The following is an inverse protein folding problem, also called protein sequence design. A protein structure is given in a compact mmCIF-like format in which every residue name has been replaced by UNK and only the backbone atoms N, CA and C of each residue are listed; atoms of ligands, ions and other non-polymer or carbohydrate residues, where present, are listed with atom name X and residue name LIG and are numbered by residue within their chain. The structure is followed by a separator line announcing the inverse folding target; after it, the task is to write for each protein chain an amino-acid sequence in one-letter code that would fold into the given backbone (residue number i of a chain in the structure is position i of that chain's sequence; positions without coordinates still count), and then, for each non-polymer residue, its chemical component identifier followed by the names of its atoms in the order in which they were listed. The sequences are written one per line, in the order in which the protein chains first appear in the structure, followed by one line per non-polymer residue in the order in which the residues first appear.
data_IF_446666745839
#
_entry.id   IF_446666745839
#
_cell.length_a   1.000
_cell.length_b   1.000
_cell.length_c   1.000
_cell.angle_alpha   90.00
_cell.angle_beta   90.00
_cell.angle_gamma   90.00
#
_symmetry.space_group_name_H-M   'P 1'
#
loop_
_entity.id
_entity.type
_entity.pdbx_description
1 polymer ?
#
# COMPACT_ATOMS: atom_id res chain seq x y z
N UNK A 1 -56.03 24.98 35.09
CA UNK A 1 -55.28 26.08 33.79
C UNK A 1 -54.22 26.21 35.04
N UNK A 2 -52.85 25.55 34.36
CA UNK A 2 -52.62 25.96 33.26
C UNK A 2 -51.42 24.52 32.78
N UNK A 3 -52.14 24.07 31.36
CA UNK A 3 -51.25 22.65 30.93
C UNK A 3 -50.56 23.39 30.42
N UNK A 4 -49.12 22.24 30.50
CA UNK A 4 -47.71 22.58 30.26
C UNK A 4 -47.56 22.15 28.93
N UNK A 5 -47.59 22.26 27.80
CA UNK A 5 -47.35 21.56 26.34
C UNK A 5 -45.42 21.54 26.38
N UNK A 6 -45.19 20.59 26.21
CA UNK A 6 -43.98 20.56 25.44
C UNK A 6 -43.97 20.04 24.38
N UNK A 7 -43.24 21.11 23.20
CA UNK A 7 -43.19 20.82 22.13
C UNK A 7 -41.79 20.53 21.85
N UNK A 8 -41.45 19.14 21.02
CA UNK A 8 -40.88 18.49 20.45
C UNK A 8 -40.14 18.86 19.24
N UNK A 9 -39.13 19.16 19.13
CA UNK A 9 -38.69 19.64 17.93
C UNK A 9 -38.33 18.73 16.54
N UNK A 10 -39.56 18.73 15.49
CA UNK A 10 -39.04 17.80 14.15
C UNK A 10 -37.95 18.16 13.08
N UNK A 11 -37.00 17.04 14.06
CA UNK A 11 -35.93 17.76 13.20
C UNK A 11 -36.17 17.47 11.73
N UNK A 12 -36.57 18.33 10.80
CA UNK A 12 -36.69 17.88 9.33
C UNK A 12 -35.70 17.23 8.11
N UNK A 13 -36.21 15.99 7.76
CA UNK A 13 -35.10 15.85 6.63
C UNK A 13 -34.91 16.76 5.84
N UNK A 14 -33.32 17.11 5.80
CA UNK A 14 -32.74 17.92 4.96
C UNK A 14 -33.31 17.78 3.71
N UNK A 15 -33.04 18.96 3.22
CA UNK A 15 -33.49 19.01 1.93
C UNK A 15 -32.22 19.00 0.91
N UNK A 16 -32.43 18.11 -0.52
CA UNK A 16 -31.71 17.78 -0.86
C UNK A 16 -31.00 18.55 -1.92
N UNK A 17 -29.59 18.41 -1.72
CA UNK A 17 -28.71 20.02 -2.16
C UNK A 17 -29.58 20.66 -3.14
N UNK A 18 -29.38 22.21 -2.87
CA UNK A 18 -29.77 22.67 -3.96
C UNK A 18 -29.31 22.48 -5.49
N UNK A 19 -30.34 22.35 -6.76
CA UNK A 19 -29.95 22.11 -7.66
C UNK A 19 -29.67 23.47 -8.00
N UNK A 20 -28.25 24.13 -8.89
CA UNK A 20 -28.03 25.47 -8.75
C UNK A 20 -28.65 26.34 -9.95
N UNK A 21 -29.28 27.36 -9.42
CA UNK A 21 -30.38 28.24 -9.88
C UNK A 21 -29.82 28.85 -11.77
N UNK A 22 -28.73 28.33 -11.78
CA UNK A 22 -28.28 27.90 -13.53
C UNK A 22 -26.98 27.08 -13.29
N UNK A 23 -26.73 26.19 -14.57
CA UNK A 23 -25.53 25.22 -14.55
C UNK A 23 -24.08 26.52 -14.84
N UNK A 24 -24.51 27.79 -15.43
CA UNK A 24 -23.11 28.16 -15.28
C UNK A 24 -21.75 28.02 -14.71
N UNK A 25 -21.95 27.51 -13.40
CA UNK A 25 -20.76 26.70 -12.80
C UNK A 25 -20.26 25.59 -13.25
N UNK A 26 -21.06 25.09 -13.72
CA UNK A 26 -20.55 23.67 -14.81
C UNK A 26 -19.97 24.14 -16.29
N UNK A 27 -19.82 25.25 -16.24
CA UNK A 27 -18.97 25.97 -17.68
C UNK A 27 -18.29 26.64 -17.01
N UNK A 28 -17.54 26.89 -15.74
CA UNK A 28 -16.75 27.88 -15.41
C UNK A 28 -15.26 26.99 -15.68
N UNK A 29 -14.54 27.43 -15.93
CA UNK A 29 -13.27 27.31 -16.52
C UNK A 29 -12.60 26.63 -15.30
N UNK A 30 -12.09 25.62 -15.24
CA UNK A 30 -11.33 24.65 -14.16
C UNK A 30 -9.94 25.48 -14.28
N UNK A 31 -9.87 25.57 -12.82
CA UNK A 31 -8.56 26.41 -12.81
C UNK A 31 -7.45 25.27 -12.74
N UNK A 32 -6.69 25.07 -13.69
CA UNK A 32 -5.19 24.60 -14.14
C UNK A 32 -4.33 25.33 -13.88
N UNK A 33 -3.02 24.44 -13.00
CA UNK A 33 -1.98 25.41 -12.57
C UNK A 33 -1.72 26.01 -13.74
N UNK A 34 -0.97 27.11 -14.11
CA UNK A 34 -0.27 27.88 -15.08
C UNK A 34 0.76 26.81 -15.60
N UNK A 35 0.97 27.03 -17.07
CA UNK A 35 2.48 26.48 -17.87
C UNK A 35 3.88 27.49 -17.00
N UNK A 36 4.77 26.13 -16.50
CA UNK A 36 6.01 27.00 -15.69
C UNK A 36 7.05 26.11 -16.48
N UNK A 37 8.21 26.13 -15.87
CA UNK A 37 9.34 25.25 -16.20
C UNK A 37 9.36 23.89 -15.69
N UNK A 38 8.48 23.07 -15.24
CA UNK A 38 8.42 22.07 -14.54
C UNK A 38 6.86 21.09 -15.16
N UNK A 39 5.92 22.18 -16.08
CA UNK A 39 5.15 21.59 -16.29
C UNK A 39 4.74 22.61 -17.64
N UNK A 40 4.53 22.22 -19.11
CA UNK A 40 4.14 22.73 -20.44
C UNK A 40 2.67 23.07 -20.25
N UNK A 41 2.25 23.43 -21.00
CA UNK A 41 0.97 24.63 -21.30
C UNK A 41 -0.29 23.24 -21.28
N UNK A 42 0.13 22.22 -21.76
CA UNK A 42 -0.58 21.05 -22.27
C UNK A 42 -0.42 19.57 -21.27
N UNK A 43 0.06 20.19 -20.29
CA UNK A 43 0.33 19.03 -18.75
C UNK A 43 1.12 18.62 -18.43
N UNK A 44 1.98 18.32 -19.77
CA UNK A 44 3.28 17.44 -20.05
C UNK A 44 4.33 18.09 -19.45
N UNK A 45 5.61 17.10 -18.70
CA UNK A 45 6.71 17.57 -17.91
C UNK A 45 6.95 18.56 -19.11
N UNK A 46 7.73 19.74 -18.29
CA UNK A 46 8.63 20.17 -19.19
C UNK A 46 9.91 20.67 -18.66
N UNK A 47 10.63 21.23 -19.29
CA UNK A 47 12.22 21.48 -19.60
C UNK A 47 12.86 21.14 -17.90
N UNK A 48 12.28 21.13 -17.16
CA UNK A 48 13.07 21.31 -15.63
C UNK A 48 11.96 20.02 -14.51
N UNK A 49 11.36 19.09 -15.40
CA UNK A 49 10.76 18.68 -14.76
C UNK A 49 11.54 17.62 -13.64
N UNK A 50 10.92 17.25 -12.65
CA UNK A 50 11.80 16.36 -11.20
C UNK A 50 10.40 15.64 -10.65
N UNK A 51 10.66 14.80 -10.14
CA UNK A 51 10.28 13.53 -9.50
C UNK A 51 11.37 12.83 -8.58
N UNK A 52 10.75 12.56 -7.35
CA UNK A 52 11.36 12.28 -6.27
C UNK A 52 11.29 10.69 -6.50
N UNK A 53 12.49 10.04 -5.85
CA UNK A 53 11.80 8.04 -5.65
C UNK A 53 12.08 7.71 -4.51
N UNK A 54 11.59 6.58 -4.11
CA UNK A 54 11.21 6.22 -3.00
C UNK A 54 10.97 4.59 -3.32
N UNK A 55 12.46 3.84 -2.96
CA UNK A 55 12.87 2.46 -3.16
C UNK A 55 13.10 2.07 -1.85
N UNK A 56 12.30 1.05 -1.97
CA UNK A 56 12.05 -0.19 -1.07
C UNK A 56 12.76 -1.27 -0.68
N UNK A 57 13.32 -1.27 0.38
CA UNK A 57 13.71 -2.65 0.97
C UNK A 57 12.69 -3.82 1.80
N UNK A 58 12.11 -4.61 1.88
CA UNK A 58 11.01 -4.70 2.99
C UNK A 58 11.52 -6.42 3.28
N UNK A 59 11.43 -7.05 4.15
CA UNK A 59 11.25 -7.69 4.50
C UNK A 59 9.80 -7.94 5.99
N UNK A 60 8.81 -9.37 5.21
CA UNK A 60 7.84 -9.15 6.53
C UNK A 60 7.88 -10.67 6.82
N UNK A 61 7.17 -11.21 8.23
CA UNK A 61 6.73 -12.21 8.55
C UNK A 61 4.87 -12.43 8.32
N UNK A 62 4.63 -13.04 8.01
CA UNK A 62 3.00 -13.69 8.81
C UNK A 62 2.52 -14.59 9.46
N UNK A 63 2.00 -14.00 10.11
CA UNK A 63 2.35 -15.44 11.56
C UNK A 63 0.08 -15.50 11.35
N UNK A 64 -0.23 -16.53 11.12
CA UNK A 64 -1.35 -17.02 10.94
C UNK A 64 -1.87 -17.59 12.09
N UNK A 65 -1.37 -17.89 13.17
CA UNK A 65 -1.74 -18.05 14.45
C UNK A 65 -2.66 -16.92 14.72
N UNK A 66 -1.70 -15.49 14.92
CA UNK A 66 -2.14 -14.47 15.25
C UNK A 66 -2.65 -13.23 13.94
N UNK A 67 -2.95 -13.64 12.96
CA UNK A 67 -3.58 -13.30 11.61
C UNK A 67 -2.85 -11.54 11.77
N UNK A 68 -1.33 -11.75 12.32
CA UNK A 68 -0.54 -10.69 12.20
C UNK A 68 0.61 -10.28 11.42
N UNK A 69 0.66 -9.08 10.44
CA UNK A 69 1.88 -9.13 9.94
C UNK A 69 2.83 -8.44 10.76
N UNK A 70 4.03 -8.58 10.61
CA UNK A 70 5.44 -7.84 11.15
C UNK A 70 6.30 -7.45 10.06
N UNK A 71 6.80 -6.66 9.95
CA UNK A 71 7.46 -5.97 9.16
C UNK A 71 8.93 -5.66 9.49
N UNK A 72 10.04 -5.22 8.70
CA UNK A 72 11.12 -4.10 8.89
C UNK A 72 10.90 -4.08 7.15
N UNK A 73 11.48 -2.46 7.43
CA UNK A 73 11.52 -1.61 6.06
C UNK A 73 12.48 -0.43 5.81
N UNK A 74 13.60 -1.01 5.06
CA UNK A 74 14.59 0.41 4.62
C UNK A 74 13.70 1.29 3.35
N UNK A 75 13.48 2.52 3.64
CA UNK A 75 13.06 2.95 2.22
C UNK A 75 14.33 4.29 2.31
N UNK A 76 15.00 4.50 0.73
CA UNK A 76 16.06 5.03 0.47
C UNK A 76 15.24 5.93 -0.47
N UNK A 77 15.11 7.58 0.21
CA UNK A 77 14.59 8.41 -0.71
C UNK A 77 15.34 9.22 -0.97
N UNK A 78 15.02 10.00 -2.73
CA UNK A 78 15.87 10.53 -3.43
C UNK A 78 15.20 11.93 -3.96
N UNK A 79 15.51 12.93 -2.91
CA UNK A 79 14.83 14.63 -3.45
C UNK A 79 15.49 15.01 -4.50
N UNK A 80 15.20 14.86 -5.71
CA UNK A 80 15.17 15.35 -6.83
C UNK A 80 14.66 16.50 -6.61
N UNK A 81 13.25 17.24 -6.16
CA UNK A 81 13.46 18.78 -5.80
C UNK A 81 14.29 19.72 -6.04
N UNK A 82 13.78 20.77 -6.29
CA UNK A 82 14.77 21.66 -6.23
C UNK A 82 14.48 22.91 -4.20
N UNK A 83 14.30 21.54 -4.08
CA UNK A 83 14.15 22.57 -2.54
C UNK A 83 14.88 21.47 -1.21
N UNK A 84 15.24 22.36 -0.15
CA UNK A 84 15.80 21.14 0.80
C UNK A 84 14.79 20.82 1.52
N UNK A 85 14.92 19.58 1.84
CA UNK A 85 13.70 18.89 2.69
C UNK A 85 14.21 18.64 4.62
N UNK A 86 13.22 19.26 5.28
CA UNK A 86 13.64 18.93 6.93
C UNK A 86 12.74 18.11 7.44
N UNK A 87 12.31 17.62 6.81
CA UNK A 87 11.34 16.29 7.67
C UNK A 87 10.70 15.72 6.09
N UNK A 88 10.65 14.37 6.28
CA UNK A 88 9.80 13.03 5.21
C UNK A 88 8.71 13.02 6.00
N UNK A 89 7.06 13.06 5.15
CA UNK A 89 6.05 12.42 5.73
C UNK A 89 5.81 10.75 5.16
N UNK A 90 5.28 10.25 6.07
CA UNK A 90 4.99 8.48 5.66
C UNK A 90 3.32 8.44 5.89
N UNK A 91 2.50 7.64 4.92
CA UNK A 91 1.38 7.36 5.20
C UNK A 91 1.65 5.93 6.04
N UNK A 92 0.60 5.89 6.94
CA UNK A 92 0.57 4.89 7.95
C UNK A 92 -1.04 4.84 7.41
N UNK A 93 -1.38 3.71 6.63
CA UNK A 93 -2.90 3.51 6.44
C UNK A 93 -3.66 2.80 6.94
N UNK A 94 -2.97 1.73 8.00
CA UNK A 94 -3.84 1.08 8.50
C UNK A 94 -3.89 1.84 10.02
N UNK A 95 -3.60 2.58 10.38
CA UNK A 95 -4.33 3.52 11.41
C UNK A 95 -5.67 3.97 11.14
N UNK A 96 -6.07 3.90 9.88
CA UNK A 96 -7.44 4.30 9.46
C UNK A 96 -8.59 3.31 9.78
N UNK A 97 -8.19 2.20 10.21
CA UNK A 97 -9.06 1.21 10.52
C UNK A 97 -9.33 1.10 11.43
N UNK A 98 -8.13 1.81 13.06
CA UNK A 98 -8.73 2.15 14.63
C UNK A 98 -10.02 2.91 14.72
N UNK A 99 -10.43 2.15 16.41
CA UNK A 99 -11.74 2.85 16.31
C UNK A 99 -11.40 3.90 16.93
N UNK A 100 -11.95 4.94 16.66
CA UNK A 100 -11.65 6.60 16.71
C UNK A 100 -11.24 7.15 15.85
N UNK A 101 -10.53 6.63 14.95
CA UNK A 101 -9.70 7.44 13.72
C UNK A 101 -10.74 8.43 13.43
N UNK A 102 -10.44 9.19 12.04
CA UNK A 102 -10.96 9.86 11.17
C UNK A 102 -11.77 9.25 10.24
N UNK A 103 -11.38 8.08 9.75
CA UNK A 103 -12.45 7.09 9.35
C UNK A 103 -13.15 6.67 9.95
N UNK A 104 -13.19 6.04 11.16
CA UNK A 104 -14.59 5.70 12.33
C UNK A 104 -15.32 6.24 12.27
N UNK A 105 -14.94 7.80 12.40
CA UNK A 105 -16.15 8.64 12.42
C UNK A 105 -16.96 9.63 11.21
N UNK A 106 -16.26 9.21 9.84
CA UNK A 106 -17.32 9.90 8.73
C UNK A 106 -17.48 8.84 7.62
N UNK A 107 -16.84 7.37 8.02
CA UNK A 107 -17.43 6.22 7.12
C UNK A 107 -18.31 5.42 7.84
N UNK A 108 -19.69 5.15 7.18
CA UNK A 108 -20.41 4.66 7.76
C UNK A 108 -20.05 3.08 8.06
N UNK A 109 -20.47 2.27 9.11
CA UNK A 109 -19.95 0.68 9.35
C UNK A 109 -20.79 0.13 8.05
N UNK A 110 -21.37 0.09 7.41
CA UNK A 110 -22.01 -0.57 6.56
C UNK A 110 -21.54 -0.44 4.79
N UNK A 111 -21.06 0.67 4.92
CA UNK A 111 -20.36 1.33 3.61
C UNK A 111 -19.29 0.50 3.15
N UNK A 112 -18.82 0.64 1.81
CA UNK A 112 -17.62 -0.32 1.43
C UNK A 112 -16.20 0.02 1.95
N UNK A 113 -16.19 1.17 2.79
CA UNK A 113 -14.84 1.58 2.75
C UNK A 113 -14.76 1.32 4.37
N UNK A 114 -15.85 0.68 5.01
CA UNK A 114 -15.29 0.45 6.71
C UNK A 114 -15.29 -1.02 6.93
N UNK A 115 -14.63 -1.80 8.35
CA UNK A 115 -14.07 -2.51 9.00
C UNK A 115 -13.43 -1.95 9.76
N UNK A 116 -13.42 -1.36 10.69
CA UNK A 116 -13.09 -0.50 12.11
C UNK A 116 -12.87 -1.84 13.15
N UNK A 117 -11.88 -1.70 13.96
CA UNK A 117 -11.47 -2.25 15.03
C UNK A 117 -10.69 -2.09 15.94
N UNK A 118 -10.81 -2.38 17.25
CA UNK A 118 -9.85 -2.11 17.94
C UNK A 118 -8.26 -2.16 18.11
N UNK A 119 -8.20 -3.82 17.67
CA UNK A 119 -6.45 -4.06 17.22
C UNK A 119 -5.80 -3.23 15.57
N UNK A 120 -6.58 -2.71 15.43
CA UNK A 120 -5.80 -2.02 13.92
C UNK A 120 -4.99 -0.52 14.56
N UNK A 121 -4.19 -0.72 13.26
CA UNK A 121 -3.32 -0.03 13.01
C UNK A 121 -1.62 -0.63 13.10
N UNK A 122 -0.94 0.73 12.92
CA UNK A 122 0.55 0.27 12.85
C UNK A 122 1.00 0.37 14.28
N UNK A 123 1.78 -0.43 14.78
CA UNK A 123 2.99 -0.35 15.71
C UNK A 123 4.17 0.00 15.35
N UNK A 124 4.96 0.91 15.28
CA UNK A 124 6.06 1.02 15.09
C UNK A 124 6.69 0.84 16.40
N UNK A 125 7.39 -0.02 16.28
CA UNK A 125 8.31 -0.47 17.46
C UNK A 125 10.33 0.30 16.88
N UNK A 126 10.15 0.45 16.07
CA UNK A 126 11.60 1.63 15.70
C UNK A 126 11.01 2.55 14.48
N UNK A 127 12.07 3.64 14.76
CA UNK A 127 11.78 4.50 13.41
C UNK A 127 13.43 5.18 13.55
N UNK A 128 14.23 5.00 12.24
CA UNK A 128 15.59 5.29 12.42
C UNK A 128 15.70 6.09 10.94
N UNK A 129 16.34 7.07 11.11
CA UNK A 129 16.85 7.86 9.97
C UNK A 129 18.85 7.80 9.56
N UNK A 130 18.93 7.52 8.58
CA UNK A 130 20.44 6.90 8.54
C UNK A 130 20.67 8.32 7.22
N UNK A 131 22.17 8.77 7.00
CA UNK A 131 22.54 9.77 6.16
C UNK A 131 24.22 9.53 6.74
N UNK A 132 24.64 9.74 5.66
CA UNK A 132 26.48 9.95 5.57
C UNK A 132 26.72 8.81 6.79
N UNK A 133 26.15 7.99 6.65
CA UNK A 133 26.73 6.98 7.68
C UNK A 133 26.35 6.93 9.14
N UNK A 134 25.71 8.07 9.62
CA UNK A 134 25.21 8.47 10.75
C UNK A 134 23.39 8.11 11.12
N UNK A 135 23.40 6.86 11.83
CA UNK A 135 21.85 7.07 12.12
C UNK A 135 21.70 7.36 13.40
N UNK A 136 20.17 8.21 13.08
CA UNK A 136 19.71 8.60 14.14
C UNK A 136 18.24 8.42 14.80
N UNK A 137 17.67 8.29 15.93
CA UNK A 137 16.11 8.32 15.93
C UNK A 137 15.95 9.48 16.29
N UNK A 138 14.74 9.56 15.51
CA UNK A 138 13.89 11.21 15.00
C UNK A 138 12.90 11.77 16.48
N UNK A 139 12.46 12.57 16.49
CA UNK A 139 11.56 12.94 17.57
C UNK A 139 10.56 12.74 16.61
N UNK A 140 9.98 11.73 15.86
CA UNK A 140 8.60 11.89 15.16
C UNK A 140 7.30 11.95 15.80
N UNK A 141 6.58 12.33 15.00
CA UNK A 141 5.01 12.58 15.29
C UNK A 141 3.93 11.59 14.75
N UNK A 142 2.89 10.99 15.17
CA UNK A 142 2.14 10.32 14.35
C UNK A 142 1.08 11.23 14.71
N UNK A 143 -0.02 11.13 13.84
CA UNK A 143 -1.53 12.05 13.64
C UNK A 143 -2.16 11.50 13.03
N UNK A 144 -2.92 10.56 12.93
CA UNK A 144 -3.98 9.09 12.35
C UNK A 144 -2.94 9.01 11.18
N UNK A 145 -3.22 8.69 10.32
CA UNK A 145 -2.72 8.04 8.87
C UNK A 145 -1.17 8.24 8.56
N UNK A 146 -0.57 9.85 9.48
CA UNK A 146 0.44 10.55 9.00
C UNK A 146 1.70 10.14 9.98
N UNK A 147 2.61 10.10 9.51
CA UNK A 147 3.97 9.71 10.57
C UNK A 147 5.04 10.91 9.55
N UNK A 148 5.24 11.76 10.92
CA UNK A 148 5.91 13.07 10.58
C UNK A 148 7.14 12.97 10.91
N UNK A 149 8.77 12.77 10.10
CA UNK A 149 9.61 12.49 10.43
C UNK A 149 10.86 13.61 10.22
N UNK A 150 11.18 14.83 11.59
CA UNK A 150 12.04 15.36 11.56
C UNK A 150 13.44 14.51 10.65
N UNK A 151 14.21 15.46 10.38
CA UNK A 151 15.59 15.47 9.58
C UNK A 151 16.50 16.70 10.79
N UNK A 152 17.43 15.83 11.51
CA UNK A 152 18.72 16.69 11.37
C UNK A 152 19.10 17.64 11.37
N UNK A 153 19.60 17.04 9.54
CA UNK A 153 19.86 17.85 8.96
C UNK A 153 18.89 17.97 7.61
N UNK A 154 19.17 19.29 6.91
CA UNK A 154 18.13 19.51 5.43
C UNK A 154 18.38 18.49 4.42
N UNK A 155 17.37 17.78 4.46
CA UNK A 155 18.42 16.97 3.05
C UNK A 155 17.93 18.22 1.80
N UNK A 156 19.37 17.57 1.17
CA UNK A 156 20.05 18.62 -0.01
C UNK A 156 18.80 18.54 -1.15
N UNK A 157 18.76 19.82 -1.92
CA UNK A 157 17.52 19.88 -2.99
C UNK A 157 18.90 19.08 -4.06
N UNK A 158 18.36 18.57 -5.21
CA UNK A 158 18.83 18.31 -6.98
C UNK A 158 19.67 16.92 -6.40
N UNK A 159 18.56 16.02 -5.52
CA UNK A 159 19.32 14.53 -5.46
C UNK A 159 20.14 14.22 -4.49
N UNK A 160 19.72 15.20 -3.53
CA UNK A 160 20.06 14.56 -1.90
C UNK A 160 19.39 13.41 -1.44
N UNK A 161 19.51 12.09 -0.44
CA UNK A 161 18.95 11.31 -0.42
C UNK A 161 19.43 10.82 1.11
N UNK A 162 18.71 10.49 1.72
CA UNK A 162 18.13 9.78 3.27
C UNK A 162 17.89 8.46 3.35
N UNK A 163 18.16 7.41 4.07
CA UNK A 163 17.61 6.25 4.72
C UNK A 163 16.60 5.95 5.45
N UNK A 164 15.22 5.65 5.55
CA UNK A 164 14.15 6.08 6.47
C UNK A 164 14.11 4.15 6.69
N UNK A 165 14.62 3.71 8.21
CA UNK A 165 14.24 2.15 8.93
C UNK A 165 12.65 2.53 9.49
N UNK A 166 11.83 1.46 9.26
CA UNK A 166 10.89 1.48 10.52
C UNK A 166 10.92 -0.29 10.88
N UNK A 167 10.79 -0.61 11.60
CA UNK A 167 10.46 -1.92 12.43
C UNK A 167 8.78 -1.38 12.39
N UNK A 168 7.66 -2.50 12.19
CA UNK A 168 6.52 -2.07 12.47
C UNK A 168 5.80 -3.46 12.32
N UNK A 169 4.73 -3.71 13.38
CA UNK A 169 2.93 -4.39 12.95
C UNK A 169 2.01 -4.27 12.91
N UNK A 170 1.43 -4.74 12.35
CA UNK A 170 -0.02 -4.56 12.66
C UNK A 170 -1.11 -5.86 12.68
N UNK A 171 -2.27 -5.89 13.13
CA UNK A 171 -3.01 -7.14 12.83
C UNK A 171 -4.05 -6.90 11.98
N UNK A 172 -4.06 -8.11 10.97
CA UNK A 172 -4.59 -8.23 9.82
C UNK A 172 -5.95 -8.15 10.24
N UNK A 173 -6.97 -7.22 9.05
CA UNK A 173 -8.11 -7.95 9.76
C UNK A 173 -9.13 -9.24 8.97
N UNK A 174 -10.48 -8.82 9.36
CA UNK A 174 -11.29 -10.24 7.82
C UNK A 174 -11.56 -8.90 7.26
N UNK A 175 -12.04 -8.09 7.31
CA UNK A 175 -12.50 -7.02 6.11
C UNK A 175 -11.83 -5.86 6.19
N UNK A 176 -10.81 -5.32 5.17
CA UNK A 176 -10.42 -3.76 5.07
C UNK A 176 -10.41 -3.16 3.68
N UNK A 177 -11.52 -2.65 3.91
CA UNK A 177 -12.71 -1.66 2.63
C UNK A 177 -12.15 -2.25 1.20
N UNK A 178 -11.98 -3.26 0.88
CA UNK A 178 -11.67 -4.02 -0.01
C UNK A 178 -10.38 -3.95 -0.43
N UNK A 179 -10.01 -3.55 0.18
CA UNK A 179 -8.14 -3.24 -0.23
C UNK A 179 -7.28 -4.51 0.76
N UNK A 180 -7.81 -4.90 1.46
CA UNK A 180 -6.93 -5.93 1.93
C UNK A 180 -7.87 -7.06 3.31
N UNK A 181 -6.89 -7.84 3.78
CA UNK A 181 -7.80 -8.75 4.60
C UNK A 181 -7.73 -10.16 4.21
N UNK A 182 -8.45 -11.18 5.28
CA UNK A 182 -8.77 -12.35 5.19
C UNK A 182 -9.77 -13.12 4.96
N UNK A 183 -10.22 -13.77 3.76
CA UNK A 183 -10.97 -14.72 3.24
C UNK A 183 -11.11 -16.01 3.86
N UNK A 184 -11.29 -16.28 4.98
CA UNK A 184 -11.54 -18.18 4.83
C UNK A 184 -12.57 -18.81 4.09
N UNK A 185 -11.95 -20.24 3.07
CA UNK A 185 -12.57 -21.10 2.47
C UNK A 185 -12.28 -22.21 2.97
N UNK A 186 -13.07 -23.39 1.82
CA UNK A 186 -12.61 -24.57 2.73
C UNK A 186 -11.46 -25.20 2.40
N UNK A 187 -10.17 -24.99 2.09
CA UNK A 187 -9.38 -25.07 1.85
C UNK A 187 -8.37 -24.87 2.73
N UNK A 188 -8.47 -23.31 3.55
CA UNK A 188 -7.92 -22.52 4.46
C UNK A 188 -8.13 -21.26 4.13
N UNK A 189 -7.18 -20.54 4.99
CA UNK A 189 -7.76 -18.71 4.53
C UNK A 189 -6.73 -18.15 3.33
N UNK A 190 -7.27 -17.23 2.65
CA UNK A 190 -6.63 -16.49 1.37
C UNK A 190 -6.21 -15.21 2.60
N UNK A 191 -5.23 -14.70 2.64
CA UNK A 191 -4.42 -13.54 2.90
C UNK A 191 -4.21 -12.61 1.77
N UNK A 192 -4.76 -11.60 1.63
CA UNK A 192 -4.76 -10.57 0.72
C UNK A 192 -4.36 -9.42 1.24
N UNK A 193 -3.34 -8.41 0.34
CA UNK A 193 -2.59 -7.30 1.15
C UNK A 193 -2.40 -6.32 0.03
N UNK A 194 -3.08 -5.29 -0.02
CA UNK A 194 -2.84 -4.35 -0.63
C UNK A 194 -2.58 -2.94 0.96
N UNK A 195 -2.00 -1.66 0.85
CA UNK A 195 -2.06 -1.22 1.50
C UNK A 195 -1.35 -0.67 3.34
N UNK A 196 -0.61 -2.35 2.99
CA UNK A 196 -0.07 -2.70 4.21
C UNK A 196 1.36 -2.37 4.98
N UNK A 197 1.62 -1.41 3.67
CA UNK A 197 3.65 -1.15 4.14
C UNK A 197 3.09 0.33 4.59
N UNK A 198 4.36 1.29 5.36
CA UNK A 198 4.22 2.33 5.46
C UNK A 198 4.56 2.80 4.18
N UNK A 199 4.58 4.12 3.55
CA UNK A 199 4.57 4.74 2.32
C UNK A 199 5.03 6.09 2.73
N UNK A 200 5.77 6.13 1.56
CA UNK A 200 6.63 7.91 1.24
C UNK A 200 5.00 8.38 1.00
N UNK A 201 4.87 9.85 0.99
CA UNK A 201 4.19 10.68 0.72
C UNK A 201 4.45 11.29 -0.65
N UNK A 202 4.02 11.28 -1.45
CA UNK A 202 4.31 12.01 -2.91
C UNK A 202 4.82 14.08 -2.24
N UNK A 203 5.91 14.28 -2.70
CA UNK A 203 5.97 15.54 -2.94
C UNK A 203 6.41 16.17 -3.92
N UNK A 204 5.81 17.43 -4.22
CA UNK A 204 5.36 17.68 -6.07
C UNK A 204 5.44 18.88 -5.88
N UNK A 205 5.47 19.98 -7.32
CA UNK A 205 5.64 21.22 -7.33
C UNK A 205 3.78 21.87 -7.22
N UNK A 206 3.00 21.53 -6.79
CA UNK A 206 2.02 21.96 -6.78
C UNK A 206 1.63 22.19 -5.37
N UNK A 207 1.28 21.04 -4.44
CA UNK A 207 1.06 20.94 -3.45
C UNK A 207 2.42 20.46 -2.15
N UNK A 208 3.48 20.57 -2.79
CA UNK A 208 4.90 20.41 -1.78
C UNK A 208 4.51 18.80 -1.44
N UNK A 209 4.60 18.43 0.24
CA UNK A 209 4.08 17.26 0.56
C UNK A 209 2.59 17.15 0.59
N UNK A 210 1.92 16.06 0.21
CA UNK A 210 0.56 15.56 -0.06
C UNK A 210 0.33 14.86 0.74
N UNK A 211 0.33 14.81 2.45
CA UNK A 211 0.17 14.64 3.65
C UNK A 211 -1.29 14.97 4.12
N UNK A 212 -2.24 15.01 3.20
CA UNK A 212 -3.66 15.19 3.80
C UNK A 212 -3.79 13.53 4.18
N UNK A 213 -4.78 13.47 4.93
CA UNK A 213 -5.15 12.47 6.22
C UNK A 213 -5.90 11.16 4.85
N UNK A 214 -5.59 10.14 5.39
CA UNK A 214 -6.37 8.86 4.45
C UNK A 214 -7.76 8.55 5.27
N UNK A 215 -8.92 9.04 4.41
CA UNK A 215 -10.42 8.93 4.57
C UNK A 215 -11.07 7.84 3.62
N UNK A 216 -10.08 6.66 3.50
CA UNK A 216 -10.53 5.42 2.82
C UNK A 216 -10.93 5.79 1.18
N UNK A 217 -11.39 6.67 1.04
CA UNK A 217 -12.27 6.71 -0.72
C UNK A 217 -11.14 7.23 -1.35
N UNK A 218 -9.90 7.81 -0.78
CA UNK A 218 -8.90 8.48 -2.53
C UNK A 218 -8.03 6.72 -2.40
N UNK A 219 -7.91 6.92 -4.01
CA UNK A 219 -6.68 6.31 -4.47
C UNK A 219 -5.35 6.70 -4.17
N UNK A 220 -4.17 5.88 -4.64
CA UNK A 220 -2.68 5.96 -3.80
C UNK A 220 -2.07 7.47 -4.59
N UNK A 221 -1.66 8.55 -4.26
CA UNK A 221 -0.44 9.31 -4.97
C UNK A 221 0.79 8.73 -4.12
N UNK A 222 1.64 8.13 -5.05
CA UNK A 222 2.74 7.28 -4.00
C UNK A 222 3.59 7.48 -5.49
N UNK A 223 4.81 8.15 -5.15
CA UNK A 223 6.58 8.21 -5.55
C UNK A 223 6.67 6.73 -6.31
N UNK A 224 7.69 6.68 -7.84
CA UNK A 224 7.66 5.23 -8.17
C UNK A 224 9.28 5.28 -7.46
N UNK A 225 9.52 4.12 -7.47
CA UNK A 225 10.78 3.45 -7.52
C UNK A 225 10.98 1.78 -7.65
N UNK A 226 11.99 1.53 -6.68
CA UNK A 226 12.04 0.13 -6.56
C UNK A 226 11.92 -0.88 -5.50
N UNK A 227 11.60 -2.28 -5.45
CA UNK A 227 10.74 -2.64 -4.78
C UNK A 227 11.59 -4.53 -4.47
N UNK A 228 12.52 -4.48 -3.40
CA UNK A 228 13.10 -5.61 -2.89
C UNK A 228 12.24 -6.12 -2.08
N UNK A 229 11.21 -7.12 -1.89
CA UNK A 229 10.81 -8.04 -0.85
C UNK A 229 10.62 -9.00 -0.67
N UNK A 230 10.89 -9.56 0.37
CA UNK A 230 10.73 -10.87 1.50
C UNK A 230 9.92 -11.26 2.01
N UNK A 231 9.22 -12.16 1.86
CA UNK A 231 7.83 -12.34 2.46
C UNK A 231 7.97 -14.02 2.78
N UNK A 232 8.15 -13.50 4.42
CA UNK A 232 8.51 -15.73 5.16
C UNK A 232 6.69 -15.07 5.78
N UNK A 233 6.38 -16.65 5.43
CA UNK A 233 4.97 -17.40 5.48
C UNK A 233 5.12 -18.91 5.83
N UNK A 234 4.06 -19.45 6.38
CA UNK A 234 4.00 -20.72 6.57
C UNK A 234 4.50 -21.66 4.92
N UNK A 235 4.45 -22.88 5.09
CA UNK A 235 5.39 -23.58 3.95
C UNK A 235 4.31 -23.86 3.24
N UNK A 236 3.63 -24.58 3.91
CA UNK A 236 2.26 -24.78 3.11
C UNK A 236 1.66 -23.49 2.30
N UNK A 237 1.72 -22.53 2.06
CA UNK A 237 1.36 -21.46 1.17
C UNK A 237 1.87 -20.99 0.20
N UNK A 238 1.21 -20.84 -1.03
CA UNK A 238 1.95 -20.01 -2.40
C UNK A 238 1.68 -18.26 -1.88
N UNK A 239 2.71 -17.83 -2.67
CA UNK A 239 2.76 -16.34 -2.27
C UNK A 239 2.32 -15.84 -4.32
N UNK A 240 1.71 -15.09 -4.15
CA UNK A 240 1.52 -14.18 -5.37
C UNK A 240 1.51 -12.68 -5.02
N UNK A 241 2.80 -12.12 -5.97
CA UNK A 241 2.81 -10.91 -5.45
C UNK A 241 3.09 -9.79 -6.63
N UNK A 242 3.49 -8.73 -6.46
CA UNK A 242 3.91 -7.61 -7.34
C UNK A 242 5.53 -7.92 -7.35
N UNK A 243 5.49 -7.35 -8.73
CA UNK A 243 7.34 -7.86 -9.37
C UNK A 243 7.42 -9.24 -9.90
N UNK A 244 8.79 -9.76 -9.90
CA UNK A 244 9.49 -10.72 -10.79
C UNK A 244 9.82 -11.86 -9.12
N UNK A 245 9.31 -13.30 -9.01
CA UNK A 245 9.66 -14.06 -8.13
C UNK A 245 11.18 -14.26 -8.42
N UNK A 246 12.15 -14.20 -7.28
CA UNK A 246 13.91 -14.20 -7.81
C UNK A 246 14.45 -15.78 -6.83
N UNK A 247 13.61 -16.05 -6.04
CA UNK A 247 13.99 -17.71 -5.57
C UNK A 247 13.12 -18.78 -6.05
N UNK A 248 12.37 -19.06 -7.23
CA UNK A 248 11.82 -20.07 -7.28
C UNK A 248 12.28 -21.36 -7.33
N UNK A 249 13.51 -22.09 -6.93
CA UNK A 249 14.10 -23.28 -6.83
C UNK A 249 13.94 -23.93 -4.99
N UNK A 250 13.92 -22.63 -4.28
CA UNK A 250 13.45 -22.83 -3.22
C UNK A 250 12.03 -22.58 -2.56
N UNK A 251 11.50 -21.94 -3.55
CA UNK A 251 9.97 -22.17 -3.08
C UNK A 251 9.17 -23.11 -3.62
N UNK A 252 9.27 -22.82 -4.61
CA UNK A 252 8.02 -24.02 -6.10
C UNK A 252 8.68 -25.24 -5.79
N UNK A 253 7.84 -26.50 -6.36
CA UNK A 253 8.38 -27.48 -6.24
C UNK A 253 8.93 -27.85 -7.66
N UNK A 254 9.48 -28.69 -8.27
CA UNK A 254 9.64 -28.70 -9.84
C UNK A 254 8.81 -29.12 -10.74
N UNK A 255 7.85 -29.68 -10.42
CA UNK A 255 6.17 -29.76 -11.36
C UNK A 255 5.92 -28.18 -12.01
N UNK A 256 5.86 -27.41 -10.72
CA UNK A 256 5.15 -26.01 -10.38
C UNK A 256 6.62 -25.03 -11.47
N UNK A 257 7.80 -24.80 -11.65
CA UNK A 257 8.78 -24.08 -12.03
C UNK A 257 8.64 -24.88 -13.61
N UNK A 258 8.06 -26.20 -14.21
CA UNK A 258 7.95 -26.45 -15.46
C UNK A 258 7.03 -25.90 -16.16
N UNK A 259 5.66 -26.26 -15.23
CA UNK A 259 4.40 -25.31 -15.67
C UNK A 259 4.45 -24.21 -15.95
N UNK A 260 4.94 -23.11 -14.77
CA UNK A 260 5.59 -21.45 -15.17
C UNK A 260 6.23 -21.47 -16.26
N UNK A 261 7.28 -22.21 -16.48
CA UNK A 261 8.38 -22.25 -17.63
C UNK A 261 7.45 -22.08 -19.11
N UNK A 262 6.35 -23.22 -19.07
CA UNK A 262 5.34 -23.77 -20.20
C UNK A 262 4.47 -22.06 -20.01
N UNK A 263 4.31 -21.85 -19.13
CA UNK A 263 3.16 -20.59 -19.05
C UNK A 263 3.94 -19.53 -19.45
N UNK A 264 5.08 -19.08 -19.72
CA UNK A 264 5.72 -17.82 -20.07
C UNK A 264 5.63 -17.93 -21.58
N UNK A 265 5.25 -18.62 -22.17
CA UNK A 265 5.29 -19.13 -23.77
C UNK A 265 3.92 -19.20 -23.93
N UNK A 266 2.99 -19.40 -23.19
CA UNK A 266 1.76 -19.74 -24.13
C UNK A 266 1.10 -18.67 -23.27
N UNK A 267 0.06 -18.35 -24.61
CA UNK A 267 -1.35 -17.53 -23.84
C UNK A 267 -2.50 -17.90 -23.78
N UNK A 268 -2.39 -19.51 -24.01
CA UNK A 268 -3.28 -19.82 -23.28
C UNK A 268 -3.38 -20.30 -21.46
N UNK A 269 -3.87 -20.20 -20.51
CA UNK A 269 -3.71 -20.40 -19.36
C UNK A 269 -3.47 -22.17 -19.08
N UNK A 270 -2.31 -21.77 -18.66
CA UNK A 270 -1.49 -23.79 -18.26
C UNK A 270 -1.80 -23.26 -16.07
N UNK A 271 -2.55 -24.42 -16.19
CA UNK A 271 -2.84 -24.68 -14.58
C UNK A 271 -1.07 -25.27 -13.87
N UNK A 272 -0.78 -24.56 -12.86
CA UNK A 272 0.37 -24.48 -12.11
C UNK A 272 -0.17 -25.63 -11.00
N UNK A 273 -0.82 -24.76 -10.38
CA UNK A 273 -1.82 -25.80 -8.92
C UNK A 273 -3.41 -26.06 -9.88
N UNK A 274 -3.65 -27.46 -9.90
CA UNK A 274 -5.08 -27.64 -9.73
C UNK A 274 -5.80 -27.42 -8.26
N UNK A 275 -7.17 -28.00 -8.97
CA UNK A 275 -8.19 -28.22 -8.11
C UNK A 275 -7.50 -29.09 -6.97
N UNK A 276 -7.31 -30.53 -7.71
CA UNK A 276 -7.58 -31.78 -6.78
C UNK A 276 -5.78 -31.82 -6.34
N UNK A 277 -5.24 -30.85 -6.31
CA UNK A 277 -3.86 -30.85 -5.54
C UNK A 277 -3.64 -29.55 -4.78
N UNK A 278 -4.57 -29.32 -4.55
CA UNK A 278 -4.68 -28.08 -3.22
C UNK A 278 -5.11 -28.69 -1.99
N UNK A 279 -3.61 -28.50 -1.12
CA UNK A 279 -3.53 -28.82 0.24
C UNK A 279 -2.87 -30.15 0.65
N UNK A 280 -2.30 -30.55 -0.83
CA UNK A 280 -1.71 -31.83 -0.67
C UNK A 280 -0.07 -31.45 -0.55
N UNK A 281 0.71 -32.18 -0.17
CA UNK A 281 2.02 -31.92 -0.10
C UNK A 281 2.74 -31.63 -1.56
N UNK A 282 2.66 -32.03 -2.66
CA UNK A 282 2.70 -31.56 -3.69
C UNK A 282 2.98 -30.64 -4.20
N UNK A 283 2.44 -29.66 -3.40
CA UNK A 283 2.16 -27.83 -3.79
C UNK A 283 4.01 -27.23 -3.16
N UNK A 284 4.00 -28.07 -2.32
CA UNK A 284 5.14 -27.08 -1.51
C UNK A 284 6.92 -28.08 -1.43
N UNK A 285 7.80 -27.37 -1.69
CA UNK A 285 8.85 -27.70 -1.33
C UNK A 285 9.13 -28.84 0.05
N UNK A 286 9.52 -30.12 -0.03
CA UNK A 286 9.86 -30.38 1.38
C UNK A 286 10.40 -29.99 1.79
N UNK A 287 10.47 -30.27 3.55
CA UNK A 287 11.56 -29.98 4.52
C UNK A 287 10.63 -28.78 5.87
N UNK A 288 10.99 -28.59 7.11
CA UNK A 288 10.66 -27.95 8.12
C UNK A 288 10.64 -26.62 7.81
N UNK A 289 10.17 -26.15 9.08
CA UNK A 289 9.83 -24.54 8.94
C UNK A 289 9.09 -23.58 7.98
N UNK A 290 9.09 -22.39 8.00
CA UNK A 290 8.66 -21.48 6.97
C UNK A 290 9.22 -21.35 6.15
N UNK A 291 8.69 -20.73 4.51
CA UNK A 291 9.40 -20.68 3.29
C UNK A 291 9.43 -18.70 3.51
N UNK A 292 10.40 -18.34 2.68
CA UNK A 292 10.82 -16.84 2.48
C UNK A 292 10.59 -16.59 0.90
N UNK A 293 9.93 -15.92 0.36
CA UNK A 293 9.07 -15.69 -0.76
C UNK A 293 10.02 -14.51 -1.44
N UNK A 294 10.73 -13.97 -2.66
CA UNK A 294 11.73 -13.22 -2.70
C UNK A 294 11.27 -12.53 -4.01
N UNK A 295 11.12 -11.42 -4.05
CA UNK A 295 10.40 -10.47 -5.25
C UNK A 295 11.01 -9.66 -5.74
N UNK A 296 11.13 -8.89 -6.60
CA UNK A 296 11.81 -7.75 -7.09
C UNK A 296 10.70 -6.77 -8.21
N UNK A 297 10.71 -5.74 -8.11
CA UNK A 297 10.02 -4.77 -9.02
C UNK A 297 10.58 -3.56 -9.18
N UNK A 298 10.58 -3.11 -10.33
CA UNK A 298 11.72 -1.61 -10.58
C UNK A 298 10.74 -0.61 -11.50
N UNK A 299 10.65 0.74 -10.91
CA UNK A 299 9.60 1.51 -11.24
C UNK A 299 8.21 0.98 -11.40
N UNK A 300 7.73 0.95 -9.98
CA UNK A 300 6.27 0.85 -9.88
C UNK A 300 6.39 1.39 -8.35
N UNK A 301 4.75 2.12 -8.48
CA UNK A 301 4.77 2.67 -7.63
C UNK A 301 3.58 2.17 -6.37
N UNK A 302 3.50 1.00 -6.02
CA UNK A 302 3.43 0.21 -5.01
C UNK A 302 3.21 -1.66 -4.98
N UNK A 303 2.89 -2.45 -3.92
CA UNK A 303 3.53 -3.41 -3.84
C UNK A 303 2.29 -4.26 -3.33
N UNK A 304 1.68 -5.26 -3.62
CA UNK A 304 0.81 -5.49 -3.36
C UNK A 304 0.85 -7.43 -3.49
N UNK A 305 0.74 -8.21 -2.47
CA UNK A 305 0.60 -9.61 -2.11
C UNK A 305 -0.19 -10.08 -2.19
N UNK A 306 -0.64 -11.75 -2.24
CA UNK A 306 -1.72 -12.52 -1.29
C UNK A 306 -1.06 -14.14 -0.98
N UNK A 307 -1.35 -14.31 0.13
CA UNK A 307 -0.83 -15.85 0.29
C UNK A 307 -2.03 -16.80 0.62
N UNK A 308 -1.41 -18.14 0.50
CA UNK A 308 -2.82 -19.16 0.76
C UNK A 308 -1.86 -20.73 0.38
N UNK A 309 -2.42 -21.25 1.69
CA UNK A 309 -2.52 -23.00 1.06
C UNK A 309 -4.02 -23.44 0.20
N UNK A 310 -4.78 -22.51 0.27
CA UNK A 310 -6.28 -22.93 -0.67
C UNK A 310 -6.15 -22.55 -2.23
N UNK A 311 -4.90 -21.88 -2.47
CA UNK A 311 -4.60 -21.55 -4.23
C UNK A 311 -4.60 -22.82 -5.07
N UNK A 312 -5.75 -22.18 -5.94
CA UNK A 312 -5.85 -22.92 -7.20
C UNK A 312 -4.93 -21.73 -8.12
N UNK A 313 -3.94 -22.02 -8.48
CA UNK A 313 -3.13 -21.46 -9.21
C UNK A 313 -2.70 -21.55 -11.12
N UNK A 314 -3.37 -20.58 -11.64
CA UNK A 314 -2.75 -20.94 -13.12
C UNK A 314 -1.78 -19.59 -13.60
N UNK A 315 -1.30 -19.53 -15.03
CA UNK A 315 -0.58 -18.51 -15.05
C UNK A 315 -0.52 -18.60 -17.26
N UNK A 316 -0.44 -17.45 -17.49
CA UNK A 316 -0.44 -17.44 -19.04
C UNK A 316 0.55 -16.00 -19.13
N UNK A 317 0.98 -15.92 -20.10
CA UNK A 317 1.93 -15.34 -20.90
C UNK A 317 0.84 -13.86 -21.27
N UNK A 318 1.13 -12.41 -20.81
CA UNK A 318 0.61 -11.39 -21.12
C UNK A 318 1.60 -10.65 -22.03
N UNK A 319 0.91 -10.04 -23.19
CA UNK A 319 1.92 -8.90 -24.06
C UNK A 319 1.63 -7.57 -23.23
N UNK A 320 2.75 -6.86 -23.02
CA UNK A 320 2.23 -5.36 -22.05
C UNK A 320 3.65 -4.45 -22.91
N UNK A 321 2.66 -3.63 -23.95
CA UNK A 321 4.18 -3.12 -24.96
C UNK A 321 4.77 -4.07 -25.23
N UNK A 322 6.04 -3.21 -25.76
CA UNK A 322 6.96 -4.14 -26.10
C UNK A 322 7.86 -5.46 -25.02
N UNK A 323 6.80 -5.80 -24.02
CA UNK A 323 7.32 -6.61 -22.88
C UNK A 323 6.59 -7.65 -23.04
N UNK A 324 6.92 -8.39 -22.38
CA UNK A 324 6.61 -10.26 -21.76
C UNK A 324 6.39 -9.68 -20.35
N UNK A 325 4.77 -10.46 -19.73
CA UNK A 325 4.71 -10.49 -18.27
C UNK A 325 3.94 -11.58 -17.66
#
# INVERSE_FOLDING_TARGET
MVGLLLTVPVMGQGVPQQVPDHNLESFEAVDFPAADAYRAADGRPGDQYWQNEADYQIEVKLDTAANRLSGRQTITYTNNSPQELRRLWVQLEQNFFQTGSRGDQVVPDDARFSGFFDEAGYTLTSVQVERDGETTEPDYKVEGTRLMVPLSEALPADGGTVTLTLDWNFQIPEFGADRHGMLDVEQGTVYQLAQWYPRMYVYDDINGWNHLPYLGQGEYYLEYGSFDVSITVPRNMIVTATGRLQNPEEVLTETQRDRLSEARNSRETVTIIGEDEVGTEATRPAGDGPLTWRYTAENVRDFSWAASQAFIWDAAKADAGDRTV
#
